data_IF_404461483132
#
_entry.id   IF_404461483132
#
_cell.length_a   1.000
_cell.length_b   1.000
_cell.length_c   1.000
_cell.angle_alpha   90.00
_cell.angle_beta   90.00
_cell.angle_gamma   90.00
#
_symmetry.space_group_name_H-M   'P 1'
#
loop_
_entity.id
_entity.type
_entity.pdbx_description
1 polymer ?
#
# COMPACT_ATOMS: atom_id res chain seq x y z
N UNK A 1 3.85 51.65 41.18
CA UNK A 1 3.53 52.45 40.27
C UNK A 1 2.73 50.67 39.08
N UNK A 2 1.59 50.72 39.55
CA UNK A 2 0.64 50.99 38.58
C UNK A 2 0.11 49.95 37.54
N UNK A 3 -0.49 48.71 37.41
CA UNK A 3 -1.94 48.42 37.34
C UNK A 3 -2.44 47.25 37.28
N UNK A 4 -2.97 47.36 37.94
CA UNK A 4 -4.00 45.54 37.94
C UNK A 4 -5.02 45.67 36.43
N UNK A 5 -5.14 44.26 36.04
CA UNK A 5 -6.37 44.54 35.01
C UNK A 5 -7.32 43.17 35.07
N UNK A 6 -8.38 42.86 35.44
CA UNK A 6 -8.86 41.56 35.32
C UNK A 6 -10.42 41.58 34.93
N UNK A 7 -10.44 40.30 34.15
CA UNK A 7 -11.85 40.59 33.29
C UNK A 7 -12.01 38.80 32.61
N UNK A 8 -12.67 38.46 33.86
CA UNK A 8 -13.91 37.76 33.98
C UNK A 8 -14.49 37.09 32.29
N UNK A 9 -14.47 35.93 31.70
CA UNK A 9 -15.66 35.15 31.98
C UNK A 9 -16.58 35.44 31.20
N UNK A 10 -16.82 33.83 30.01
CA UNK A 10 -18.06 34.17 29.62
C UNK A 10 -17.53 32.05 28.92
N UNK A 11 -18.24 31.61 29.70
CA UNK A 11 -18.37 29.89 29.81
C UNK A 11 -19.73 29.82 28.70
N UNK A 12 -19.92 29.89 27.83
CA UNK A 12 -21.67 29.11 26.75
C UNK A 12 -21.55 27.94 26.29
N UNK A 13 -22.41 27.26 27.78
CA UNK A 13 -22.87 26.03 27.49
C UNK A 13 -23.87 25.91 26.60
N UNK A 14 -23.44 25.46 25.51
CA UNK A 14 -24.46 25.67 24.49
C UNK A 14 -25.25 24.10 24.43
N UNK A 15 -26.62 24.23 24.98
CA UNK A 15 -27.38 23.00 25.16
C UNK A 15 -27.99 22.79 23.40
N UNK A 16 -27.75 21.68 22.76
CA UNK A 16 -28.02 21.41 21.37
C UNK A 16 -28.84 20.26 21.67
N UNK A 17 -30.13 21.03 21.12
CA UNK A 17 -31.39 20.59 21.02
C UNK A 17 -31.66 19.35 20.39
N UNK A 18 -31.27 18.09 20.42
CA UNK A 18 -31.10 16.94 19.56
C UNK A 18 -32.89 16.74 18.98
N UNK A 19 -33.01 17.55 17.87
CA UNK A 19 -34.11 17.20 16.97
C UNK A 19 -33.91 15.55 16.64
N UNK A 20 -34.29 15.01 16.90
CA UNK A 20 -35.03 13.65 16.10
C UNK A 20 -35.51 13.60 14.83
N UNK A 21 -34.82 14.22 13.01
CA UNK A 21 -35.52 14.05 12.47
C UNK A 21 -35.57 12.27 12.02
N UNK A 22 -36.64 12.14 12.50
CA UNK A 22 -37.07 10.74 11.27
C UNK A 22 -36.85 11.08 10.19
N UNK A 23 -35.39 10.70 9.14
CA UNK A 23 -35.14 10.82 8.17
C UNK A 23 -36.20 9.81 7.12
N UNK A 24 -36.98 10.14 6.42
CA UNK A 24 -37.85 9.35 5.66
C UNK A 24 -36.45 8.86 4.61
N UNK A 25 -36.67 7.66 4.68
CA UNK A 25 -35.73 6.82 3.37
C UNK A 25 -35.60 6.95 2.56
N UNK A 26 -35.56 7.93 1.71
CA UNK A 26 -35.59 8.33 0.43
C UNK A 26 -34.38 6.94 -0.41
N UNK A 27 -35.07 5.92 -0.66
CA UNK A 27 -33.87 5.10 -1.86
C UNK A 27 -33.31 5.79 -2.80
N UNK A 28 -32.27 7.09 -2.38
CA UNK A 28 -31.38 7.48 -3.49
C UNK A 28 -31.08 6.51 -4.60
N UNK A 29 -30.87 6.45 -5.63
CA UNK A 29 -30.43 5.54 -6.89
C UNK A 29 -28.68 5.10 -6.29
N UNK A 30 -28.68 4.39 -6.06
CA UNK A 30 -27.40 3.61 -5.45
C UNK A 30 -26.29 4.31 -7.23
N UNK A 31 -25.58 5.52 -7.19
CA UNK A 31 -24.86 5.76 -7.84
C UNK A 31 -23.81 4.94 -8.23
N UNK A 32 -23.89 4.10 -9.44
CA UNK A 32 -22.77 3.17 -9.71
C UNK A 32 -21.60 3.67 -9.52
N UNK A 33 -20.60 3.31 -8.88
CA UNK A 33 -19.52 3.81 -8.51
C UNK A 33 -18.85 3.75 -9.87
N UNK A 34 -18.12 4.43 -9.88
CA UNK A 34 -17.30 4.23 -11.56
C UNK A 34 -16.14 3.26 -11.30
N UNK A 35 -16.10 1.80 -11.52
CA UNK A 35 -15.20 0.87 -11.69
C UNK A 35 -14.66 1.24 -12.76
N UNK A 36 -13.27 2.03 -12.47
CA UNK A 36 -12.52 2.07 -13.03
C UNK A 36 -11.61 1.14 -12.99
N UNK A 37 -12.02 0.12 -13.54
CA UNK A 37 -11.11 -0.73 -14.10
C UNK A 37 -10.95 -0.68 -15.29
N UNK A 38 -9.75 0.38 -15.44
CA UNK A 38 -8.67 0.44 -16.37
C UNK A 38 -7.93 -0.40 -16.90
N UNK A 39 -8.81 -1.27 -17.99
CA UNK A 39 -8.23 -2.72 -18.72
C UNK A 39 -6.59 -2.20 -18.75
N UNK A 40 -5.74 -2.90 -18.54
CA UNK A 40 -4.45 -2.29 -19.06
C UNK A 40 -4.80 -3.71 -20.17
N UNK A 41 -5.13 -3.12 -21.08
CA UNK A 41 -4.55 -3.89 -22.46
C UNK A 41 -3.18 -3.96 -22.65
N UNK A 42 -2.80 -5.43 -23.22
CA UNK A 42 -1.50 -5.62 -22.71
C UNK A 42 -0.66 -6.30 -21.86
N UNK A 43 -1.42 -6.71 -20.43
CA UNK A 43 -0.34 -7.36 -19.23
C UNK A 43 0.71 -8.26 -19.29
N UNK A 44 2.03 -8.06 -19.27
CA UNK A 44 2.94 -9.47 -19.63
C UNK A 44 2.72 -10.44 -19.53
N UNK A 45 3.64 -11.45 -19.26
CA UNK A 45 3.74 -12.81 -19.19
C UNK A 45 4.37 -12.62 -17.35
N UNK A 46 3.84 -13.46 -16.68
CA UNK A 46 3.81 -13.17 -15.31
C UNK A 46 5.65 -13.49 -15.15
N UNK A 47 6.13 -12.65 -13.77
CA UNK A 47 7.52 -12.59 -13.93
C UNK A 47 7.89 -13.01 -12.65
N UNK A 48 9.04 -13.77 -12.75
CA UNK A 48 9.88 -14.15 -11.45
C UNK A 48 10.92 -12.78 -11.16
N UNK A 49 10.62 -12.35 -9.88
CA UNK A 49 11.30 -11.20 -9.30
C UNK A 49 12.29 -11.61 -7.97
N UNK A 50 13.35 -10.92 -7.94
CA UNK A 50 14.18 -11.37 -6.63
C UNK A 50 14.80 -10.40 -6.00
N UNK A 51 14.27 -10.12 -4.94
CA UNK A 51 14.69 -9.04 -3.75
C UNK A 51 15.78 -9.29 -3.78
N UNK A 52 17.34 -8.37 -3.68
CA UNK A 52 18.65 -8.39 -2.76
C UNK A 52 18.90 -7.68 -2.28
N UNK A 53 18.14 -6.32 -2.05
CA UNK A 53 18.56 -5.41 -0.73
C UNK A 53 17.21 -4.67 -0.42
N UNK A 54 17.24 -4.64 0.83
CA UNK A 54 16.05 -4.26 1.32
C UNK A 54 16.74 -3.32 2.44
N UNK A 55 15.81 -1.57 2.45
CA UNK A 55 15.95 -1.07 3.56
C UNK A 55 14.77 -0.61 4.40
N UNK A 56 15.21 -0.57 5.56
CA UNK A 56 13.56 -0.23 6.39
C UNK A 56 14.26 0.86 7.38
N UNK A 57 13.34 1.75 6.89
CA UNK A 57 13.22 3.20 7.49
C UNK A 57 11.78 3.43 8.73
N UNK A 58 12.37 3.73 10.11
CA UNK A 58 11.37 4.16 10.91
C UNK A 58 11.67 5.56 11.48
N UNK A 59 10.50 6.04 11.98
CA UNK A 59 10.62 7.38 11.84
C UNK A 59 11.23 8.16 12.74
N UNK A 60 11.98 7.53 14.03
CA UNK A 60 13.09 8.47 14.79
C UNK A 60 14.52 7.41 14.59
N UNK A 61 14.41 6.90 13.96
CA UNK A 61 15.93 5.50 13.81
C UNK A 61 16.37 5.93 12.16
N UNK A 62 15.65 6.61 11.20
CA UNK A 62 16.56 6.87 10.04
C UNK A 62 16.14 5.59 9.11
N UNK A 63 16.55 5.60 7.55
CA UNK A 63 16.51 3.73 7.41
C UNK A 63 18.24 3.20 7.29
N UNK A 64 17.85 2.32 7.62
CA UNK A 64 19.22 1.10 7.74
C UNK A 64 19.03 -0.27 6.95
N UNK A 65 19.98 -0.90 6.41
CA UNK A 65 19.75 -2.08 5.18
C UNK A 65 19.19 -3.19 6.49
N UNK A 66 18.48 -4.14 5.97
CA UNK A 66 17.76 -5.19 6.38
C UNK A 66 18.51 -6.21 5.39
N UNK A 67 18.17 -7.85 6.37
CA UNK A 67 18.71 -9.15 6.02
C UNK A 67 17.46 -9.79 5.29
N UNK A 68 16.40 -8.80 5.75
CA UNK A 68 14.96 -9.79 5.65
C UNK A 68 13.80 -8.78 4.67
N UNK A 69 13.16 -9.63 4.12
CA UNK A 69 11.76 -8.79 3.81
C UNK A 69 10.25 -9.25 4.52
N UNK A 70 10.52 -8.32 5.01
CA UNK A 70 9.06 -8.88 6.28
C UNK A 70 9.84 -10.19 7.39
N UNK A 71 9.08 -11.30 6.75
CA UNK A 71 9.80 -12.77 7.38
C UNK A 71 10.34 -13.68 6.40
N UNK A 72 11.26 -12.93 5.39
CA UNK A 72 11.54 -13.78 4.39
C UNK A 72 13.21 -13.30 4.11
N UNK A 73 14.08 -14.41 3.91
CA UNK A 73 14.98 -13.94 4.23
C UNK A 73 15.95 -13.43 2.39
N UNK A 74 17.07 -12.75 2.78
CA UNK A 74 17.21 -12.61 1.11
C UNK A 74 18.15 -13.54 0.58
N UNK A 75 18.37 -13.80 -0.84
CA UNK A 75 17.36 -13.26 -1.75
C UNK A 75 15.98 -13.48 -1.88
N UNK A 76 15.03 -12.95 -1.37
CA UNK A 76 13.96 -13.03 -1.43
C UNK A 76 12.83 -13.43 -3.00
N UNK A 77 12.29 -13.88 -2.95
CA UNK A 77 11.92 -14.51 -4.56
C UNK A 77 10.15 -14.55 -4.11
N UNK A 78 9.62 -14.04 -5.70
CA UNK A 78 8.50 -13.65 -5.84
C UNK A 78 8.49 -13.77 -6.90
N UNK A 79 6.97 -14.57 -7.37
CA UNK A 79 5.99 -14.39 -8.77
C UNK A 79 4.93 -13.62 -8.67
N UNK A 80 4.91 -12.96 -9.87
CA UNK A 80 4.39 -11.51 -9.79
C UNK A 80 3.77 -11.97 -11.00
N UNK A 81 2.11 -12.37 -11.08
CA UNK A 81 1.28 -12.78 -12.50
C UNK A 81 0.12 -11.75 -12.03
N UNK A 82 0.39 -10.71 -13.41
CA UNK A 82 -0.71 -9.94 -13.68
C UNK A 82 -1.76 -10.15 -13.87
N UNK A 83 -1.79 -11.18 -15.19
CA UNK A 83 -3.61 -12.03 -15.83
C UNK A 83 -4.56 -12.06 -14.43
N UNK A 84 -3.73 -13.33 -13.11
CA UNK A 84 -4.48 -13.46 -12.40
C UNK A 84 -4.01 -12.25 -10.58
N UNK A 85 -3.84 -11.51 -11.04
CA UNK A 85 -4.05 -10.42 -9.75
C UNK A 85 -2.89 -10.87 -8.70
N UNK A 86 -2.44 -11.76 -8.64
CA UNK A 86 -1.79 -12.56 -7.24
C UNK A 86 -0.01 -11.93 -7.04
N UNK A 87 0.56 -11.96 -5.91
CA UNK A 87 2.01 -11.99 -6.09
C UNK A 87 2.09 -13.18 -5.40
N UNK A 88 2.68 -14.21 -5.68
CA UNK A 88 3.21 -15.25 -4.90
C UNK A 88 4.71 -15.07 -4.35
N UNK A 89 5.27 -15.70 -3.15
CA UNK A 89 6.50 -15.81 -2.38
C UNK A 89 6.80 -17.43 -1.62
N UNK A 90 7.38 -18.03 -0.70
CA UNK A 90 7.48 -18.75 -0.15
C UNK A 90 8.43 -18.28 1.24
N UNK A 91 7.55 -18.19 2.75
CA UNK A 91 8.03 -18.44 3.58
C UNK A 91 9.15 -18.79 4.35
N UNK A 92 9.86 -18.36 5.24
CA UNK A 92 11.17 -19.35 5.70
C UNK A 92 10.97 -20.36 6.30
N UNK A 93 9.37 -20.72 6.18
CA UNK A 93 8.45 -21.81 6.81
C UNK A 93 8.52 -22.94 6.02
N UNK A 94 8.65 -22.39 4.59
CA UNK A 94 8.47 -23.77 3.89
C UNK A 94 6.75 -23.43 2.77
N UNK A 95 5.99 -22.66 4.07
CA UNK A 95 4.68 -22.03 3.73
C UNK A 95 4.21 -21.14 2.34
N UNK A 96 3.99 -20.99 1.30
CA UNK A 96 3.82 -20.46 0.14
C UNK A 96 2.83 -19.02 1.06
N UNK A 97 3.24 -18.07 0.84
CA UNK A 97 2.10 -16.75 0.54
C UNK A 97 2.04 -15.89 -0.18
N UNK A 98 0.45 -15.74 -0.22
CA UNK A 98 -0.29 -15.05 -1.79
C UNK A 98 -0.85 -13.60 -1.36
N UNK A 99 -0.46 -13.03 -2.20
CA UNK A 99 -0.95 -11.48 -2.02
C UNK A 99 -1.49 -10.99 -3.74
N UNK A 100 -2.76 -10.34 -3.02
CA UNK A 100 -3.95 -10.05 -4.08
C UNK A 100 -3.42 -8.29 -4.49
N UNK A 101 -3.20 -8.28 -5.61
CA UNK A 101 -2.65 -7.21 -6.60
C UNK A 101 -4.44 -6.35 -6.60
N UNK A 102 -4.36 -5.28 -6.14
CA UNK A 102 -5.72 -4.55 -5.64
C UNK A 102 -5.71 -4.02 -6.65
N UNK A 103 -4.77 -2.75 -7.76
CA UNK A 103 -4.82 -2.63 -8.84
C UNK A 103 -3.12 -2.75 -9.49
N UNK A 104 -3.57 -2.49 -11.04
CA UNK A 104 -2.06 -2.54 -11.98
C UNK A 104 -2.41 -1.00 -12.61
N UNK A 105 -1.39 -0.35 -12.75
CA UNK A 105 -1.32 0.77 -13.53
C UNK A 105 -0.07 0.45 -14.88
N UNK A 106 -0.18 1.21 -15.65
CA UNK A 106 1.03 1.01 -16.63
C UNK A 106 1.06 2.35 -17.08
N UNK A 107 2.40 3.05 -17.54
CA UNK A 107 3.04 4.10 -17.86
C UNK A 107 3.74 3.93 -18.48
N UNK A 108 4.34 4.03 -20.01
CA UNK A 108 5.54 3.95 -20.83
C UNK A 108 5.72 2.64 -20.35
N UNK A 109 7.34 2.51 -20.00
CA UNK A 109 8.38 1.48 -19.62
C UNK A 109 7.91 0.85 -18.20
N UNK A 110 7.11 1.43 -17.23
CA UNK A 110 6.94 1.19 -16.01
C UNK A 110 5.68 0.52 -15.62
N UNK A 111 5.21 -0.60 -14.91
CA UNK A 111 4.49 -0.93 -14.25
C UNK A 111 4.13 -0.63 -12.95
N UNK A 112 3.17 -0.22 -12.04
CA UNK A 112 3.03 -0.47 -10.92
C UNK A 112 1.92 -0.82 -10.53
N UNK A 113 2.06 -1.61 -9.61
CA UNK A 113 0.87 -2.61 -8.67
C UNK A 113 1.02 -2.16 -7.38
N UNK A 114 -0.44 -2.27 -7.37
CA UNK A 114 -0.45 -1.73 -5.48
C UNK A 114 -1.37 -3.28 -4.86
N UNK A 115 -1.30 -3.39 -3.15
CA UNK A 115 -2.70 -3.87 -2.66
C UNK A 115 -2.24 -3.62 -1.08
N UNK A 116 -3.02 -3.56 -0.17
CA UNK A 116 -2.90 -4.55 0.44
C UNK A 116 -3.13 -5.44 1.85
N UNK A 117 -2.82 -5.65 2.66
CA UNK A 117 -2.63 -7.22 3.42
C UNK A 117 -2.36 -6.79 4.97
N UNK A 118 -3.34 -7.24 5.28
CA UNK A 118 -3.11 -7.19 6.89
C UNK A 118 -2.46 -5.43 7.57
N UNK A 119 -3.13 -4.88 7.51
CA UNK A 119 -2.84 -3.51 7.21
C UNK A 119 -1.87 -2.95 6.80
N UNK A 120 -0.85 -3.44 6.38
CA UNK A 120 0.21 -3.20 5.57
C UNK A 120 -0.23 -2.77 3.98
N UNK A 121 0.34 -1.34 3.33
CA UNK A 121 -0.07 -1.31 2.36
C UNK A 121 1.12 -1.58 1.51
N UNK A 122 1.42 -2.21 -0.05
CA UNK A 122 2.38 -1.87 -0.33
C UNK A 122 2.23 -1.42 -2.03
N UNK A 123 3.56 -1.38 -2.70
CA UNK A 123 3.60 -0.70 -4.02
C UNK A 123 4.72 -1.49 -4.41
N UNK A 124 4.67 -2.01 -6.25
CA UNK A 124 5.47 -2.85 -6.87
C UNK A 124 5.21 -2.29 -7.81
N UNK A 125 6.94 -1.72 -8.08
CA UNK A 125 7.13 -0.98 -9.93
C UNK A 125 8.33 -1.65 -10.72
N UNK A 126 7.32 -2.41 -11.73
CA UNK A 126 8.26 -3.28 -12.66
C UNK A 126 8.96 -2.23 -13.83
N UNK A 127 10.07 -2.65 -14.21
CA UNK A 127 10.40 -2.03 -15.61
C UNK A 127 9.68 -3.48 -16.64
N UNK A 128 9.37 -2.67 -17.84
CA UNK A 128 9.17 -3.71 -19.03
C UNK A 128 10.30 -4.16 -19.77
N UNK A 129 11.26 -3.20 -19.94
CA UNK A 129 12.10 -3.77 -20.98
C UNK A 129 13.69 -3.74 -20.04
N UNK A 130 13.84 -2.70 -18.70
CA UNK A 130 14.79 -3.22 -18.00
C UNK A 130 14.97 -4.87 -16.79
N UNK A 131 15.75 -5.31 -16.47
CA UNK A 131 15.25 -5.92 -15.29
C UNK A 131 14.40 -5.65 -14.19
N UNK A 132 14.95 -4.36 -13.43
CA UNK A 132 14.66 -3.57 -12.36
C UNK A 132 13.45 -3.85 -11.59
N UNK A 133 13.25 -3.72 -10.27
CA UNK A 133 11.87 -3.79 -9.43
C UNK A 133 12.08 -3.24 -8.30
N UNK A 134 11.09 -2.37 -7.86
CA UNK A 134 11.26 -1.96 -6.55
C UNK A 134 9.68 -2.13 -6.07
N UNK A 135 10.05 -3.02 -4.46
CA UNK A 135 8.91 -3.47 -3.86
C UNK A 135 8.79 -2.31 -2.50
N UNK A 136 7.68 -1.36 -2.34
CA UNK A 136 7.44 -0.49 -0.79
C UNK A 136 6.39 -0.81 -0.11
N UNK A 137 6.83 -1.32 0.71
CA UNK A 137 5.62 -1.49 1.66
C UNK A 137 5.75 -0.29 2.84
N UNK A 138 4.59 -0.25 3.53
CA UNK A 138 4.06 0.60 4.17
C UNK A 138 3.72 0.09 5.50
N UNK A 139 4.12 0.16 6.88
CA UNK A 139 2.96 0.15 7.91
C UNK A 139 2.89 1.18 9.18
N UNK A 140 2.33 0.88 10.41
CA UNK A 140 1.75 1.90 11.17
C UNK A 140 3.55 3.10 11.92
N UNK A 141 4.68 1.73 12.12
CA UNK A 141 6.11 2.21 12.52
C UNK A 141 6.86 1.83 11.49
N UNK A 142 6.81 1.24 10.66
CA UNK A 142 8.05 1.25 9.13
C UNK A 142 7.39 1.24 8.17
N UNK A 143 8.80 1.68 7.14
CA UNK A 143 8.24 1.80 5.67
C UNK A 143 9.50 0.72 5.37
N UNK A 144 9.47 -0.06 3.91
CA UNK A 144 10.50 -1.08 3.96
C UNK A 144 10.65 -0.87 2.46
N UNK A 145 11.69 -0.47 1.96
CA UNK A 145 11.93 -0.62 0.42
C UNK A 145 12.73 -1.56 0.28
N UNK A 146 12.35 -2.90 -0.74
CA UNK A 146 13.17 -3.79 -1.63
C UNK A 146 14.11 -3.56 -2.91
N UNK A 147 15.04 -4.13 -3.19
CA UNK A 147 15.08 -3.54 -4.45
C UNK A 147 15.97 -4.81 -5.44
N UNK A 148 15.18 -5.46 -6.65
CA UNK A 148 15.87 -6.21 -7.23
C UNK A 148 15.62 -6.58 -8.69
N UNK A 149 15.88 -8.14 -9.12
CA UNK A 149 15.39 -8.20 -10.88
C UNK A 149 14.22 -8.93 -10.97
N UNK A 150 13.34 -8.74 -12.08
CA UNK A 150 12.60 -9.66 -12.42
C UNK A 150 12.57 -10.42 -13.82
N UNK A 151 12.79 -11.70 -14.20
CA UNK A 151 13.11 -12.29 -15.24
C UNK A 151 11.58 -12.72 -15.61
N UNK A 152 10.99 -13.21 -17.19
CA UNK A 152 10.04 -13.99 -17.63
C UNK A 152 10.32 -15.12 -16.30
N UNK A 153 8.89 -15.62 -16.13
CA UNK A 153 8.29 -16.60 -15.14
C UNK A 153 8.91 -18.26 -16.23
N UNK A 154 9.46 -19.03 -15.41
CA UNK A 154 9.18 -20.47 -16.45
C UNK A 154 7.95 -20.74 -16.95
#
# INVERSE_FOLDING_TARGET
>A
MIKTAAAALCLVMSFGIAQAQTAASATAPAAAQPTSETIVADLPSPADCTFTKVFVCEGEKGCAPAKELGTIDLPARFLVHYGKRIIASVSDSGLPHISQIDAAASAGDNITLHGTEDLVGWIMQISRTQPDVTLTTVSPDRVLTAFGTCKPAP
#
